data_IF_784394375412
#
_entry.id   IF_784394375412
#
_cell.length_a   1.000
_cell.length_b   1.000
_cell.length_c   1.000
_cell.angle_alpha   90.00
_cell.angle_beta   90.00
_cell.angle_gamma   90.00
#
_symmetry.space_group_name_H-M   'P 1'
#
loop_
_entity.id
_entity.type
_entity.pdbx_description
1 polymer ?
#
# COMPACT_ATOMS: atom_id res chain seq x y z
N UNK A 1 5.62 -19.53 19.31
CA UNK A 1 5.54 -18.04 19.18
C UNK A 1 4.34 -17.82 18.96
N UNK A 2 3.28 -16.64 19.93
CA UNK A 2 2.16 -16.03 19.66
C UNK A 2 1.98 -15.65 18.20
N UNK A 3 1.28 -15.81 17.15
CA UNK A 3 1.03 -15.51 16.10
C UNK A 3 0.28 -14.11 16.74
N UNK A 4 0.82 -12.60 15.83
CA UNK A 4 0.16 -11.69 15.76
C UNK A 4 -1.72 -11.91 15.48
N UNK A 5 -2.26 -11.08 16.58
CA UNK A 5 -3.97 -11.35 16.13
C UNK A 5 -4.22 -10.06 14.60
N UNK A 6 -4.93 -10.66 13.95
CA UNK A 6 -5.48 -10.27 12.75
C UNK A 6 -6.18 -8.57 12.92
N UNK A 7 -6.96 -8.45 14.21
CA UNK A 7 -7.44 -7.23 14.46
C UNK A 7 -6.18 -6.06 14.45
N UNK A 8 -5.07 -6.66 15.67
CA UNK A 8 -3.87 -5.71 15.77
C UNK A 8 -3.30 -5.33 13.94
N UNK A 9 -2.84 -6.50 13.14
CA UNK A 9 -2.28 -5.89 12.21
C UNK A 9 -3.39 -5.40 11.16
N UNK A 10 -4.57 -5.22 11.47
CA UNK A 10 -5.85 -3.99 10.63
C UNK A 10 -5.78 -2.98 11.16
N UNK A 11 -5.42 -2.74 12.56
CA UNK A 11 -5.46 -1.67 13.52
C UNK A 11 -4.24 -0.48 13.01
N UNK A 12 -2.85 -1.30 13.18
CA UNK A 12 -1.46 -1.00 12.58
C UNK A 12 -1.80 -0.54 10.81
N UNK A 13 -2.03 -1.32 10.26
CA UNK A 13 -2.57 -1.20 8.93
C UNK A 13 -3.19 0.45 8.49
N UNK A 14 -4.43 0.88 9.57
CA UNK A 14 -5.22 1.68 9.40
C UNK A 14 -4.59 2.74 10.17
N UNK A 15 -3.89 2.35 11.09
CA UNK A 15 -2.96 3.44 11.39
C UNK A 15 -1.67 4.47 10.99
N UNK A 16 -0.96 3.25 10.08
CA UNK A 16 -0.03 3.76 8.62
C UNK A 16 -1.15 4.67 7.80
N UNK A 17 -2.54 3.86 7.41
CA UNK A 17 -2.49 5.15 5.89
C UNK A 17 -3.52 6.30 6.59
N UNK A 18 -4.20 6.24 8.08
CA UNK A 18 -4.41 7.47 8.87
C UNK A 18 -3.05 8.75 9.02
N UNK A 19 -1.75 7.95 9.21
CA UNK A 19 -0.29 8.96 8.99
C UNK A 19 -0.10 9.90 7.87
N UNK A 20 0.31 11.01 7.83
CA UNK A 20 0.44 11.81 7.11
C UNK A 20 1.68 11.47 6.14
N UNK A 21 1.92 10.84 4.95
CA UNK A 21 2.11 10.64 4.03
C UNK A 21 2.16 8.78 4.24
N UNK A 22 1.09 8.30 4.38
CA UNK A 22 0.96 6.94 4.19
C UNK A 22 1.15 6.26 2.69
N UNK A 23 1.26 7.15 1.20
CA UNK A 23 2.63 6.08 0.43
C UNK A 23 3.59 5.88 1.25
N UNK A 24 4.11 6.46 1.29
CA UNK A 24 5.99 6.74 2.22
C UNK A 24 5.48 5.05 3.36
N UNK A 25 4.81 4.97 3.75
CA UNK A 25 4.89 3.58 4.87
C UNK A 25 4.25 2.32 4.06
N UNK A 26 3.30 2.47 3.39
CA UNK A 26 3.03 1.97 2.11
C UNK A 26 4.39 1.33 1.43
N UNK A 27 5.14 2.07 0.68
CA UNK A 27 6.79 1.83 0.08
C UNK A 27 7.50 1.04 0.97
N UNK A 28 7.40 1.53 2.83
CA UNK A 28 8.37 1.04 3.72
C UNK A 28 8.30 -0.48 3.57
N UNK A 29 6.62 -0.84 3.90
CA UNK A 29 5.99 -2.08 3.85
C UNK A 29 6.49 -3.15 2.84
N UNK A 30 6.52 -2.50 1.65
CA UNK A 30 6.58 -3.13 0.45
C UNK A 30 7.89 -3.75 0.34
N UNK A 31 8.74 -3.04 0.56
CA UNK A 31 10.69 -2.51 0.81
C UNK A 31 10.95 -3.79 1.74
N UNK A 32 10.03 -3.67 2.65
CA UNK A 32 10.46 -4.69 3.71
C UNK A 32 9.82 -6.26 3.04
N UNK A 33 9.32 -6.62 2.19
CA UNK A 33 8.57 -7.80 2.05
C UNK A 33 7.33 -7.97 3.17
N UNK A 34 6.91 -7.41 3.98
CA UNK A 34 5.38 -7.27 4.91
C UNK A 34 4.43 -7.13 4.43
N UNK A 35 4.03 -6.02 2.57
CA UNK A 35 3.03 -5.93 2.61
C UNK A 35 2.32 -7.17 1.23
N UNK A 36 3.18 -7.60 0.82
CA UNK A 36 3.10 -8.88 -0.22
C UNK A 36 2.45 -9.66 1.03
N UNK A 37 2.73 -9.97 1.92
CA UNK A 37 2.69 -10.88 3.25
C UNK A 37 0.52 -10.03 3.69
N UNK A 38 0.32 -9.22 3.88
CA UNK A 38 -0.85 -8.65 4.70
C UNK A 38 -1.95 -8.36 2.73
N UNK A 39 -1.21 -7.80 2.14
CA UNK A 39 -2.40 -7.85 0.34
C UNK A 39 -1.28 -8.30 -0.76
N UNK A 40 -1.46 -9.48 -0.70
CA UNK A 40 -0.79 -10.40 -1.90
C UNK A 40 -0.67 -9.95 -3.03
N UNK A 41 -2.10 -9.19 -3.27
CA UNK A 41 -2.29 -8.60 -4.80
C UNK A 41 -1.27 -7.64 -5.24
N UNK A 42 -0.91 -7.12 -4.27
CA UNK A 42 0.09 -6.00 -4.79
C UNK A 42 1.00 -6.47 -5.27
N UNK A 43 1.62 -7.87 -5.24
CA UNK A 43 2.39 -8.23 -6.32
C UNK A 43 2.03 -8.30 -8.22
N UNK A 44 0.85 -8.76 -8.15
CA UNK A 44 0.00 -8.97 -9.43
C UNK A 44 0.09 -7.46 -10.33
N UNK A 45 -0.20 -6.52 -9.08
CA UNK A 45 -0.35 -4.91 -8.91
C UNK A 45 1.04 -4.32 -10.06
N UNK A 46 1.87 -4.58 -9.57
CA UNK A 46 3.33 -4.25 -10.43
C UNK A 46 3.70 -5.02 -11.70
N UNK A 47 2.77 -5.94 -11.98
CA UNK A 47 2.31 -6.76 -13.19
C UNK A 47 1.96 -6.28 -13.98
N UNK A 48 0.97 -5.49 -13.56
CA UNK A 48 -0.46 -5.41 -14.09
C UNK A 48 -0.40 -4.05 -14.56
N UNK A 49 0.07 -3.88 -16.13
CA UNK A 49 0.42 -2.37 -17.19
C UNK A 49 -0.83 -1.95 -17.38
N UNK A 50 -1.44 -0.71 -17.68
CA UNK A 50 -2.41 0.24 -17.46
C UNK A 50 -2.20 0.57 -18.75
N UNK A 51 -3.48 0.33 -19.67
CA UNK A 51 -3.91 1.09 -21.03
C UNK A 51 -3.60 3.14 -20.56
N UNK A 52 -3.46 3.27 -21.82
CA UNK A 52 -3.67 4.54 -21.46
C UNK A 52 -5.03 5.35 -21.96
N UNK A 53 -4.77 6.26 -21.01
CA UNK A 53 -3.51 7.54 -20.20
C UNK A 53 -2.79 6.83 -19.26
N UNK A 54 -2.82 5.68 -18.76
CA UNK A 54 -2.56 5.49 -17.68
C UNK A 54 -0.60 5.57 -17.90
N UNK A 55 -0.07 6.18 -16.69
CA UNK A 55 1.31 6.05 -17.10
C UNK A 55 2.45 5.03 -16.07
N UNK A 56 1.51 4.25 -15.50
CA UNK A 56 1.94 3.76 -14.46
C UNK A 56 0.92 2.33 -14.33
N UNK A 57 2.14 1.22 -13.69
CA UNK A 57 1.47 0.27 -13.62
C UNK A 57 0.21 0.59 -12.30
N UNK A 58 -0.57 -0.45 -11.93
CA UNK A 58 -1.52 -0.32 -11.18
C UNK A 58 -1.06 -0.21 -9.39
N UNK A 59 0.25 -0.79 -9.04
CA UNK A 59 0.80 -0.49 -7.82
C UNK A 59 1.15 1.01 -7.59
N UNK A 60 1.86 1.47 -8.33
CA UNK A 60 2.61 2.91 -8.55
C UNK A 60 1.48 3.94 -8.62
N UNK A 61 0.06 3.82 -9.79
CA UNK A 61 -0.95 4.56 -9.49
C UNK A 61 -1.01 4.76 -8.33
N UNK A 62 -1.54 3.51 -7.63
CA UNK A 62 -2.69 3.40 -6.29
C UNK A 62 -1.68 4.40 -5.37
N UNK A 63 -0.39 3.94 -5.10
CA UNK A 63 0.34 4.78 -4.41
C UNK A 63 0.39 6.71 -4.57
N UNK A 64 0.54 6.65 -5.62
CA UNK A 64 -0.06 8.03 -6.20
C UNK A 64 -1.07 8.65 -5.51
N UNK A 65 -1.96 7.49 -6.12
CA UNK A 65 -3.63 8.30 -5.52
C UNK A 65 -3.44 8.33 -4.25
N UNK A 66 -3.52 7.63 -3.19
CA UNK A 66 -2.85 8.00 -1.87
C UNK A 66 -2.10 8.80 -1.63
N UNK A 67 -1.00 9.22 -1.76
CA UNK A 67 -0.25 10.74 -1.91
C UNK A 67 -1.35 12.06 -2.30
N UNK A 68 -1.74 11.57 -3.53
CA UNK A 68 -2.81 12.74 -3.36
C UNK A 68 -3.98 12.94 -2.93
N UNK A 69 -4.43 12.01 -1.86
CA UNK A 69 -5.05 12.00 -1.14
C UNK A 69 -5.03 12.60 0.52
N UNK A 70 -3.72 12.01 0.38
CA UNK A 70 -2.84 12.64 1.60
C UNK A 70 -2.77 14.17 1.85
N UNK A 71 -2.81 14.48 0.39
CA UNK A 71 -2.41 16.36 -0.02
C UNK A 71 -4.17 17.12 0.32
N UNK A 72 -4.99 16.15 0.26
CA UNK A 72 -6.38 16.82 0.34
C UNK A 72 -7.05 16.96 1.94
N UNK A 73 -6.30 16.02 3.14
CA UNK A 73 -7.15 15.76 4.07
C UNK A 73 -6.03 16.53 4.91
#
# INVERSE_FOLDING_TARGET
MAEVSAERVRDELAAILAAAGAAGGLRVLDRLDVLPALLPESRSMRETSQPEPHRFDVWEHSLRAVEAADELL
#
